data_IF_449414119846
#
_entry.id   IF_449414119846
#
_cell.length_a   1.000
_cell.length_b   1.000
_cell.length_c   1.000
_cell.angle_alpha   90.00
_cell.angle_beta   90.00
_cell.angle_gamma   90.00
#
_symmetry.space_group_name_H-M   'P 1'
#
loop_
_entity.id
_entity.type
_entity.pdbx_description
1 polymer ?
#
# COMPACT_ATOMS: atom_id res chain seq x y z
N UNK A 1 -3.45 -9.65 -17.02
CA UNK A 1 -4.57 -8.72 -16.88
C UNK A 1 -4.25 -7.69 -17.77
N UNK A 2 -4.30 -7.20 -18.69
CA UNK A 2 -4.61 -6.22 -18.97
C UNK A 2 -5.87 -5.27 -18.97
N UNK A 3 -5.15 -3.76 -18.34
CA UNK A 3 -6.47 -2.43 -18.30
C UNK A 3 -7.02 -2.59 -19.53
N UNK A 4 -8.40 -2.44 -19.46
CA UNK A 4 -8.92 -1.53 -20.68
C UNK A 4 -8.43 -0.48 -20.89
N UNK A 5 -8.57 -0.04 -22.23
CA UNK A 5 -8.61 1.51 -22.63
C UNK A 5 -9.33 2.28 -21.69
N UNK A 6 -10.53 2.12 -21.37
CA UNK A 6 -11.15 3.32 -20.15
C UNK A 6 -10.65 3.22 -18.96
N UNK A 7 -10.14 2.05 -18.63
CA UNK A 7 -9.61 1.88 -17.02
C UNK A 7 -8.33 2.91 -17.32
N UNK A 8 -7.41 2.80 -17.93
CA UNK A 8 -6.13 3.67 -18.64
C UNK A 8 -6.01 4.83 -18.33
N UNK A 9 -7.49 5.54 -18.89
CA UNK A 9 -8.02 6.95 -19.05
C UNK A 9 -8.10 7.37 -18.09
N UNK A 10 -9.09 6.31 -17.10
CA UNK A 10 -9.46 6.83 -15.98
C UNK A 10 -8.29 7.03 -14.53
N UNK A 11 -7.16 6.36 -14.98
CA UNK A 11 -5.89 6.45 -14.44
C UNK A 11 -5.34 7.61 -14.31
N UNK A 12 -5.13 7.83 -15.92
CA UNK A 12 -4.54 9.06 -16.07
C UNK A 12 -5.08 10.05 -16.07
N UNK A 13 -6.74 10.15 -15.89
CA UNK A 13 -7.45 11.70 -15.54
C UNK A 13 -7.50 11.65 -13.26
N UNK A 14 -7.80 10.48 -13.12
CA UNK A 14 -8.02 11.02 -11.65
C UNK A 14 -6.90 10.28 -10.74
N UNK A 15 -6.13 9.87 -11.32
CA UNK A 15 -4.85 9.22 -10.76
C UNK A 15 -4.89 7.81 -10.08
N UNK A 16 -6.07 7.59 -9.98
CA UNK A 16 -6.22 5.67 -9.77
C UNK A 16 -7.26 5.03 -10.35
N UNK A 17 -7.21 4.05 -10.55
CA UNK A 17 -8.29 2.93 -11.16
C UNK A 17 -8.05 1.55 -10.02
N UNK A 18 -9.57 1.13 -9.85
CA UNK A 18 -10.28 -0.11 -9.52
C UNK A 18 -10.20 -0.91 -10.54
N UNK A 19 -9.55 -2.51 -9.95
CA UNK A 19 -9.75 -3.31 -11.23
C UNK A 19 -10.11 -4.61 -10.38
N UNK A 20 -11.11 -5.30 -10.51
CA UNK A 20 -11.74 -6.24 -9.98
C UNK A 20 -11.27 -7.53 -9.95
N UNK A 21 -11.11 -8.47 -9.04
CA UNK A 21 -10.93 -9.97 -9.16
C UNK A 21 -9.47 -9.82 -9.84
N UNK A 22 -8.02 -9.10 -9.14
CA UNK A 22 -7.13 -9.18 -9.73
C UNK A 22 -6.66 -10.84 -9.08
N UNK A 23 -6.78 -10.64 -7.67
CA UNK A 23 -6.41 -12.27 -7.19
C UNK A 23 -7.93 -13.07 -7.14
N UNK A 24 -7.13 -14.37 -7.29
CA UNK A 24 -8.36 -15.55 -7.04
C UNK A 24 -8.65 -15.46 -5.44
N UNK A 25 -9.46 -16.02 -5.31
CA UNK A 25 -10.58 -16.51 -3.96
C UNK A 25 -9.15 -17.26 -3.07
N UNK A 26 -8.56 -18.22 -3.99
CA UNK A 26 -7.69 -19.02 -3.77
C UNK A 26 -6.33 -18.42 -3.49
N UNK A 27 -6.02 -17.54 -3.67
CA UNK A 27 -4.83 -16.78 -3.65
C UNK A 27 -5.03 -16.03 -2.65
N UNK A 28 -6.02 -15.19 -2.35
CA UNK A 28 -6.21 -14.23 -1.38
C UNK A 28 -6.22 -14.93 -0.10
N UNK A 29 -7.09 -15.96 0.23
CA UNK A 29 -7.09 -17.21 1.14
C UNK A 29 -5.60 -17.45 1.43
N UNK A 30 -5.13 -17.47 0.62
CA UNK A 30 -2.94 -18.47 0.73
C UNK A 30 -2.26 -17.14 1.94
N UNK A 31 -2.36 -15.86 1.05
CA UNK A 31 -2.15 -14.39 1.86
C UNK A 31 -2.40 -14.04 2.67
N UNK A 32 -3.77 -14.39 3.10
CA UNK A 32 -4.41 -14.29 4.66
C UNK A 32 -4.01 -15.23 5.74
N UNK A 33 -3.74 -16.64 5.18
CA UNK A 33 -3.14 -17.83 6.11
C UNK A 33 -1.92 -17.36 6.56
N UNK A 34 -0.79 -16.41 5.82
CA UNK A 34 0.35 -16.48 6.10
C UNK A 34 0.58 -15.50 6.61
N UNK A 35 -0.18 -14.35 6.46
CA UNK A 35 -0.59 -13.19 7.61
C UNK A 35 -0.89 -13.41 8.67
N UNK A 36 -1.95 -14.31 8.81
CA UNK A 36 -2.40 -14.90 10.38
C UNK A 36 -1.14 -15.89 11.15
N UNK A 37 -0.10 -16.73 10.37
CA UNK A 37 0.81 -17.70 10.89
C UNK A 37 1.78 -15.90 11.07
N UNK A 38 1.89 -15.01 10.93
CA UNK A 38 2.76 -13.88 11.02
C UNK A 38 2.53 -13.58 12.14
N UNK A 39 0.54 -13.07 12.24
CA UNK A 39 0.26 -12.17 13.47
C UNK A 39 0.07 -12.97 14.58
N UNK A 40 0.02 -14.24 14.76
CA UNK A 40 -0.14 -14.87 15.70
C UNK A 40 1.06 -15.68 16.23
N UNK A 41 2.30 -15.19 15.36
CA UNK A 41 3.97 -15.58 16.20
C UNK A 41 4.05 -17.05 15.68
N UNK A 42 3.56 -17.88 14.78
CA UNK A 42 3.36 -18.99 14.20
C UNK A 42 4.57 -19.05 13.28
N UNK A 43 4.74 -18.00 12.48
CA UNK A 43 6.37 -17.43 11.71
C UNK A 43 6.66 -16.43 12.44
N UNK A 44 8.30 -16.26 12.53
CA UNK A 44 9.01 -15.49 12.56
C UNK A 44 9.26 -14.42 11.56
N UNK A 45 9.15 -13.09 11.82
CA UNK A 45 9.98 -11.98 10.63
C UNK A 45 11.47 -12.26 10.92
N UNK A 46 12.23 -11.63 10.09
CA UNK A 46 13.47 -11.92 9.62
C UNK A 46 14.41 -10.57 9.11
N UNK A 47 13.49 -10.52 7.93
CA UNK A 47 14.05 -9.20 7.47
C UNK A 47 12.79 -7.93 7.54
N UNK A 48 11.93 -8.04 8.09
CA UNK A 48 11.12 -7.10 7.58
C UNK A 48 10.65 -6.85 9.56
N UNK A 49 9.73 -5.89 9.30
CA UNK A 49 9.04 -5.55 10.73
C UNK A 49 7.64 -5.33 11.12
N UNK A 50 7.42 -5.28 12.39
CA UNK A 50 6.07 -5.63 12.78
C UNK A 50 5.79 -4.24 13.43
N UNK A 51 4.78 -3.06 13.00
CA UNK A 51 4.80 -2.66 14.06
C UNK A 51 2.91 -2.57 14.55
N UNK A 52 2.84 -2.07 15.72
CA UNK A 52 1.31 -2.44 16.17
C UNK A 52 0.42 -0.93 16.39
N UNK A 53 -0.75 -1.19 17.15
CA UNK A 53 -1.85 -0.20 16.63
C UNK A 53 -1.48 1.07 17.98
N UNK A 54 -1.35 2.06 17.63
CA UNK A 54 -1.26 3.28 18.66
C UNK A 54 -2.06 2.89 20.05
N UNK A 55 -2.82 2.48 20.18
CA UNK A 55 -3.88 2.09 21.34
C UNK A 55 -2.69 0.66 21.81
N UNK A 56 -1.79 -0.31 21.72
CA UNK A 56 -1.17 -0.87 22.11
C UNK A 56 -0.27 -0.55 22.98
N UNK A 57 0.08 0.98 22.58
CA UNK A 57 0.94 1.68 23.62
C UNK A 57 0.49 2.34 24.67
N UNK A 58 -1.07 2.48 25.04
CA UNK A 58 -1.77 2.71 26.07
C UNK A 58 -1.57 2.16 27.27
N UNK A 59 -1.44 3.17 28.65
CA UNK A 59 -1.41 2.07 29.90
C UNK A 59 -2.72 1.19 30.04
N UNK A 60 -3.03 0.16 30.23
CA UNK A 60 -3.77 -0.55 30.44
C UNK A 60 -5.18 -1.19 29.69
N UNK A 61 -4.49 -0.88 28.43
CA UNK A 61 -5.06 -1.32 26.88
C UNK A 61 -5.25 -2.65 26.97
N UNK A 62 -6.20 -3.92 27.02
CA UNK A 62 -6.01 -4.65 26.62
C UNK A 62 -6.63 -5.13 25.56
N UNK A 63 -6.29 -6.06 24.59
CA UNK A 63 -6.92 -6.97 23.26
C UNK A 63 -7.20 -8.03 23.74
N UNK A 64 -8.59 -8.63 23.40
CA UNK A 64 -8.86 -9.53 23.25
C UNK A 64 -8.05 -10.88 22.70
N UNK A 65 -7.35 -10.96 21.44
CA UNK A 65 -6.69 -11.55 21.03
C UNK A 65 -4.85 -10.97 21.12
N UNK A 66 -4.17 -12.26 21.05
CA UNK A 66 -2.91 -11.77 20.57
C UNK A 66 -1.89 -10.95 19.34
N UNK A 67 -2.89 -10.97 18.58
CA UNK A 67 -2.79 -10.61 17.42
C UNK A 67 -3.51 -9.29 17.06
N UNK A 68 -4.26 -8.65 17.88
CA UNK A 68 -4.92 -7.57 17.34
C UNK A 68 -4.34 -6.37 17.64
N UNK A 69 -3.49 -6.31 18.48
CA UNK A 69 -2.71 -4.58 18.23
C UNK A 69 -1.58 -4.80 16.47
N UNK A 70 -1.97 -5.80 15.89
CA UNK A 70 -0.75 -5.86 14.63
C UNK A 70 -1.40 -4.83 13.92
N UNK A 71 -0.73 -3.54 13.24
CA UNK A 71 -1.33 -2.97 12.40
C UNK A 71 -0.51 -2.83 11.13
N UNK A 72 0.46 -3.38 10.69
CA UNK A 72 1.27 -3.32 9.76
C UNK A 72 2.76 -4.02 9.80
N UNK A 73 2.68 -5.11 8.55
CA UNK A 73 4.11 -5.64 8.31
C UNK A 73 5.06 -4.83 7.51
N UNK A 74 6.02 -4.17 7.72
CA UNK A 74 6.80 -3.79 6.32
C UNK A 74 8.44 -3.89 6.39
N UNK A 75 8.90 -4.01 5.37
CA UNK A 75 10.51 -3.75 5.36
C UNK A 75 10.74 -4.53 3.99
N UNK A 76 12.18 -4.44 3.49
CA UNK A 76 12.67 -4.89 2.21
C UNK A 76 12.36 -6.56 2.54
N UNK A 77 12.71 -6.78 3.37
CA UNK A 77 12.67 -8.82 3.37
C UNK A 77 11.43 -9.15 2.85
N UNK A 78 10.12 -8.39 3.13
CA UNK A 78 8.84 -9.25 3.15
C UNK A 78 9.15 -10.02 1.78
N UNK A 79 8.94 -9.48 0.36
CA UNK A 79 8.85 -10.33 -0.23
C UNK A 79 10.35 -11.60 -1.19
N UNK A 80 11.21 -11.06 0.18
CA UNK A 80 12.79 -11.81 -0.39
C UNK A 80 12.50 -12.74 0.24
N UNK A 81 11.76 -12.64 1.73
CA UNK A 81 11.93 -13.75 2.44
C UNK A 81 10.46 -15.19 2.41
N UNK A 82 9.34 -14.46 1.99
CA UNK A 82 8.13 -14.91 1.59
C UNK A 82 7.86 -15.32 0.33
N UNK A 83 7.93 -16.52 0.12
CA UNK A 83 7.56 -16.74 -1.52
C UNK A 83 6.23 -16.56 -1.75
N UNK A 84 4.67 -16.01 -0.61
CA UNK A 84 3.46 -16.23 -1.05
C UNK A 84 3.18 -14.76 -1.09
N UNK A 85 3.80 -13.30 -0.66
CA UNK A 85 4.06 -12.76 -0.79
C UNK A 85 4.60 -11.97 -2.32
N UNK A 86 6.15 -12.69 -2.09
CA UNK A 86 6.60 -12.40 -3.51
C UNK A 86 6.14 -13.09 -4.85
N UNK A 87 4.80 -13.93 -4.62
CA UNK A 87 3.74 -14.44 -6.38
C UNK A 87 2.54 -13.11 -6.05
N UNK A 88 2.49 -12.60 -4.94
CA UNK A 88 1.47 -11.31 -5.36
C UNK A 88 2.43 -10.01 -6.10
N UNK A 89 3.18 -10.36 -5.51
CA UNK A 89 4.66 -8.90 -5.90
C UNK A 89 4.95 -8.91 -7.62
N UNK A 90 4.83 -10.58 -7.66
CA UNK A 90 4.90 -10.73 -9.36
C UNK A 90 4.01 -11.36 -10.03
N UNK A 91 2.30 -11.27 -9.76
CA UNK A 91 1.42 -11.60 -10.21
C UNK A 91 1.89 -11.27 -12.04
N UNK A 92 1.11 -11.78 -12.78
CA UNK A 92 1.19 -11.43 -13.86
C UNK A 92 0.04 -10.53 -14.01
N UNK A 93 -1.16 -10.70 -13.69
CA UNK A 93 -2.16 -9.40 -13.56
C UNK A 93 -2.01 -7.79 -13.20
N UNK A 94 -1.03 -8.19 -11.90
CA UNK A 94 -0.50 -6.86 -11.28
C UNK A 94 0.38 -6.00 -12.09
N UNK A 95 1.77 -7.22 -12.72
CA UNK A 95 2.85 -6.55 -13.14
C UNK A 95 2.25 -6.02 -14.50
N UNK A 96 1.70 -6.48 -15.43
CA UNK A 96 0.70 -6.65 -17.01
C UNK A 96 0.14 -4.71 -16.65
N UNK A 97 -0.56 -4.67 -15.57
CA UNK A 97 -1.08 -3.75 -15.60
C UNK A 97 -0.03 -2.38 -15.21
N UNK A 98 0.39 -2.13 -14.53
CA UNK A 98 1.50 -1.75 -13.84
C UNK A 98 2.13 -1.44 -15.32
N UNK A 99 2.99 -2.41 -15.94
CA UNK A 99 3.87 -2.20 -17.06
C UNK A 99 3.10 -1.38 -18.05
N UNK A 100 1.64 -1.26 -17.83
CA UNK A 100 0.64 -0.22 -18.63
C UNK A 100 0.88 0.81 -18.62
N UNK A 101 1.01 1.35 -17.35
CA UNK A 101 1.01 2.48 -16.60
C UNK A 101 2.42 3.01 -16.34
N UNK A 102 3.15 2.42 -16.48
CA UNK A 102 4.99 2.90 -16.09
C UNK A 102 5.75 2.56 -17.11
N UNK A 103 5.45 1.49 -18.13
CA UNK A 103 6.31 1.11 -18.69
C UNK A 103 7.05 -0.28 -19.04
N UNK A 104 7.65 -0.80 -19.89
CA UNK A 104 8.40 -2.78 -19.63
C UNK A 104 9.49 -2.73 -18.79
N UNK A 105 10.11 -1.71 -18.39
CA UNK A 105 10.97 -1.36 -17.27
C UNK A 105 10.85 -1.22 -15.97
N UNK A 106 10.28 -2.48 -15.28
CA UNK A 106 9.85 -2.02 -13.26
C UNK A 106 10.64 -2.71 -12.62
N UNK A 107 10.75 -1.85 -11.37
CA UNK A 107 11.63 -2.28 -9.71
C UNK A 107 10.25 -2.50 -8.85
N UNK A 108 10.80 -3.02 -8.49
CA UNK A 108 9.58 -3.51 -6.97
C UNK A 108 10.14 -2.19 -6.04
N UNK A 109 9.79 -1.16 -5.62
CA UNK A 109 10.05 -0.13 -4.69
C UNK A 109 10.13 -0.79 -3.31
N UNK A 110 8.52 -1.05 -2.89
CA UNK A 110 8.20 -1.75 -1.39
C UNK A 110 7.17 -2.56 -1.76
N UNK A 111 6.99 -3.06 -0.32
CA UNK A 111 5.90 -4.29 -0.01
C UNK A 111 5.60 -3.95 1.19
N UNK A 112 4.39 -4.03 1.81
CA UNK A 112 3.86 -4.14 3.22
C UNK A 112 2.51 -4.86 3.23
N UNK A 113 2.30 -5.29 4.20
CA UNK A 113 0.47 -5.53 4.84
C UNK A 113 0.15 -4.81 5.63
N UNK A 114 -1.09 -4.41 5.49
CA UNK A 114 -2.13 -2.96 5.80
C UNK A 114 -3.14 -4.23 6.85
N UNK A 115 -3.23 -3.69 7.91
CA UNK A 115 -4.04 -4.29 8.91
C UNK A 115 -4.80 -2.94 9.67
N UNK A 116 -6.33 -3.77 9.73
CA UNK A 116 -6.39 -2.76 10.37
C UNK A 116 -7.81 -3.91 11.40
N UNK A 117 -7.35 -4.20 12.72
CA UNK A 117 -8.24 -4.92 13.44
C UNK A 117 -9.34 -4.31 14.55
N UNK A 118 -10.19 -5.61 14.13
CA UNK A 118 -12.01 -5.09 14.66
C UNK A 118 -11.68 -4.23 15.96
N UNK A 119 -12.39 -3.10 15.84
CA UNK A 119 -12.78 -1.83 16.83
C UNK A 119 -11.64 -1.22 17.11
N UNK A 120 -10.56 -1.33 16.47
CA UNK A 120 -9.12 -0.84 17.08
C UNK A 120 -8.56 -0.05 16.21
N UNK A 121 -8.36 -0.67 14.92
CA UNK A 121 -7.81 -0.66 13.34
C UNK A 121 -7.93 1.07 13.37
N UNK A 122 -6.80 1.52 13.47
CA UNK A 122 -6.59 3.29 13.46
C UNK A 122 -6.40 4.13 12.23
N UNK A 123 -7.00 5.38 12.12
CA UNK A 123 -7.08 5.83 10.94
C UNK A 123 -5.29 5.89 10.36
N UNK A 124 -5.46 6.04 8.67
CA UNK A 124 -4.10 6.52 8.24
C UNK A 124 -4.82 8.14 7.69
N UNK A 125 -4.41 9.49 8.44
CA UNK A 125 -4.79 10.59 7.91
C UNK A 125 -4.34 10.45 6.07
N UNK A 126 -4.87 12.28 5.57
CA UNK A 126 -4.43 12.16 4.46
C UNK A 126 -2.67 11.90 4.15
N UNK A 127 -2.51 11.81 3.00
CA UNK A 127 -1.12 11.73 2.08
C UNK A 127 -0.83 11.89 1.04
N UNK A 128 0.18 11.80 0.20
CA UNK A 128 1.06 10.97 -0.42
C UNK A 128 1.92 10.38 -0.77
N UNK A 129 1.93 9.04 -1.40
CA UNK A 129 2.79 8.05 -0.98
C UNK A 129 4.71 8.58 -1.42
N UNK A 130 4.08 9.26 -2.09
CA UNK A 130 5.65 10.54 -2.76
C UNK A 130 6.36 11.07 -1.65
N UNK A 131 5.80 11.19 -0.93
CA UNK A 131 6.12 12.11 0.34
C UNK A 131 7.42 11.24 1.28
N UNK A 132 7.19 9.74 1.15
CA UNK A 132 7.83 8.85 1.86
C UNK A 132 8.87 8.72 0.62
N UNK A 133 9.35 8.59 -0.03
CA UNK A 133 10.24 8.66 -1.39
C UNK A 133 11.04 9.43 -2.04
N UNK A 134 12.02 9.58 -1.86
CA UNK A 134 13.14 10.93 -2.53
C UNK A 134 13.37 10.16 -3.78
N UNK A 135 12.69 9.80 -4.92
CA UNK A 135 12.68 9.10 -5.71
C UNK A 135 12.44 10.02 -7.15
N UNK A 136 12.89 10.02 -8.06
CA UNK A 136 12.28 10.76 -9.56
C UNK A 136 12.39 9.42 -10.39
N UNK A 137 11.68 10.01 -11.50
CA UNK A 137 10.53 10.62 -11.59
C UNK A 137 9.59 10.34 -10.61
N UNK A 138 8.64 11.03 -10.29
CA UNK A 138 7.98 11.22 -8.87
C UNK A 138 6.74 10.51 -9.30
N UNK A 139 6.45 9.23 -10.21
CA UNK A 139 5.51 8.43 -10.93
C UNK A 139 5.00 7.15 -11.00
N UNK A 140 5.54 6.63 -8.96
CA UNK A 140 5.70 5.61 -9.03
C UNK A 140 4.33 5.44 -8.56
N UNK A 141 3.31 3.72 -8.79
CA UNK A 141 2.76 3.30 -8.85
C UNK A 141 2.39 2.20 -7.80
N UNK A 142 1.51 2.81 -6.99
CA UNK A 142 1.40 1.98 -5.19
C UNK A 142 0.05 0.95 -5.45
N UNK A 143 -0.02 -0.84 -5.98
CA UNK A 143 -0.90 -1.36 -5.99
C UNK A 143 -1.39 -1.55 -4.61
N UNK A 144 -2.93 -1.31 -4.18
CA UNK A 144 -3.78 -1.76 -3.23
C UNK A 144 -4.12 -2.96 -2.97
N UNK A 145 -3.68 -4.59 -2.75
CA UNK A 145 -5.02 -5.19 -2.87
C UNK A 145 -5.77 -5.79 -1.51
N UNK A 146 -7.10 -5.87 -1.74
CA UNK A 146 -8.00 -6.02 -0.77
C UNK A 146 -8.25 -7.45 -0.31
N UNK A 147 -7.32 -7.82 1.20
CA UNK A 147 -7.86 -8.98 1.48
C UNK A 147 -8.71 -9.49 1.64
N UNK A 148 -9.35 -8.77 2.15
CA UNK A 148 -10.53 -8.49 2.99
C UNK A 148 -11.74 -7.60 2.16
N UNK A 149 -12.97 -7.95 2.61
CA UNK A 149 -13.99 -6.83 2.30
C UNK A 149 -13.55 -5.28 2.76
N UNK A 150 -13.52 -4.39 2.03
CA UNK A 150 -13.00 -3.16 2.45
C UNK A 150 -14.39 -2.20 2.86
N UNK A 151 -14.93 -1.65 3.10
CA UNK A 151 -16.47 -0.65 3.21
C UNK A 151 -16.18 0.64 4.19
N UNK A 152 -16.66 1.17 4.44
CA UNK A 152 -16.59 2.47 4.51
C UNK A 152 -16.88 2.25 6.24
N UNK A 153 -17.19 1.55 6.88
CA UNK A 153 -17.01 1.11 7.83
C UNK A 153 -15.70 0.56 8.67
N UNK A 154 -15.49 -0.33 8.02
CA UNK A 154 -13.81 -0.94 8.11
C UNK A 154 -13.01 -0.08 7.84
N UNK A 155 -12.89 1.15 7.32
CA UNK A 155 -11.92 1.83 6.73
C UNK A 155 -11.38 1.58 5.27
N UNK A 156 -12.57 1.69 4.27
CA UNK A 156 -11.86 1.49 2.65
C UNK A 156 -10.87 2.61 2.42
N UNK A 157 -10.16 2.78 1.18
CA UNK A 157 -9.56 3.61 0.75
C UNK A 157 -10.49 4.47 0.59
N UNK A 158 -9.78 6.08 0.42
CA UNK A 158 -10.73 7.32 0.03
C UNK A 158 -10.07 7.79 -0.24
N UNK A 159 -9.71 8.92 -1.51
CA UNK A 159 -9.04 9.26 -2.31
C UNK A 159 -9.65 10.70 -3.22
N UNK A 160 -8.67 11.68 -3.63
CA UNK A 160 -9.76 13.12 -3.99
C UNK A 160 -8.92 12.75 -5.36
N UNK A 161 -9.93 12.63 -6.50
CA UNK A 161 -9.71 11.92 -7.81
C UNK A 161 -8.94 13.41 -8.33
N UNK A 162 -8.32 13.03 -9.42
CA UNK A 162 -7.53 14.31 -10.05
C UNK A 162 -6.48 14.92 -9.08
N UNK A 163 -6.52 14.99 -7.81
CA UNK A 163 -5.23 16.40 -7.50
C UNK A 163 -4.20 15.27 -7.44
N UNK A 164 -3.44 14.59 -7.91
CA UNK A 164 -2.47 13.89 -8.30
C UNK A 164 -1.80 15.17 -9.13
N UNK A 165 -2.26 15.76 -9.85
CA UNK A 165 -2.04 16.75 -10.85
C UNK A 165 -1.28 17.83 -10.07
N UNK A 166 -2.11 18.13 -8.98
CA UNK A 166 -1.48 19.34 -8.25
C UNK A 166 0.05 19.53 -7.34
N UNK A 167 0.50 18.09 -8.03
CA UNK A 167 2.23 17.53 -7.50
C UNK A 167 2.46 17.25 -5.85
N UNK A 168 3.62 17.33 -6.14
CA UNK A 168 3.63 16.75 -4.27
C UNK A 168 3.63 17.82 -3.42
N UNK A 169 2.61 18.16 -2.54
CA UNK A 169 2.25 18.48 -1.25
C UNK A 169 2.84 18.90 -0.39
N UNK A 170 2.98 19.90 0.97
CA UNK A 170 3.44 19.79 1.92
C UNK A 170 3.05 18.83 2.95
N UNK A 171 3.60 17.95 3.63
CA UNK A 171 3.22 16.92 4.80
C UNK A 171 3.72 17.77 6.32
N UNK A 172 3.92 16.48 6.97
CA UNK A 172 4.18 17.34 8.44
C UNK A 172 4.26 15.90 9.29
N UNK A 173 5.65 15.94 10.00
CA UNK A 173 5.27 14.18 10.65
C UNK A 173 3.99 13.94 11.62
N UNK A 174 4.06 13.04 11.80
CA UNK A 174 2.95 12.76 13.42
C UNK A 174 3.94 12.35 14.20
N UNK A 175 3.56 12.59 15.85
CA UNK A 175 4.09 11.63 16.64
C UNK A 175 4.25 10.65 17.09
N UNK A 176 3.44 9.98 16.20
CA UNK A 176 3.76 8.15 16.30
C UNK A 176 3.73 7.68 14.97
N UNK A 177 5.22 6.90 15.05
CA UNK A 177 6.26 6.40 14.44
C UNK A 177 6.64 7.46 13.06
N UNK A 178 7.16 6.79 11.86
CA UNK A 178 7.22 7.01 10.65
C UNK A 178 6.15 7.51 10.09
N UNK A 179 4.72 8.21 10.34
CA UNK A 179 4.00 8.56 9.72
C UNK A 179 4.06 10.02 9.71
N UNK A 180 3.61 10.23 8.52
CA UNK A 180 3.15 11.66 7.64
C UNK A 180 1.23 11.98 7.09
N UNK A 181 1.36 13.32 7.37
CA UNK A 181 0.30 13.80 7.08
C UNK A 181 0.03 14.86 6.12
N UNK A 182 -0.89 15.24 5.46
CA UNK A 182 -0.99 16.52 4.53
C UNK A 182 -0.88 17.92 5.40
N UNK A 183 0.02 18.38 5.41
CA UNK A 183 -0.09 19.76 6.51
C UNK A 183 -1.22 20.68 6.13
N UNK A 184 -1.73 21.09 7.02
CA UNK A 184 -2.77 22.30 7.35
C UNK A 184 -3.99 22.03 6.00
N UNK A 185 -4.03 20.81 5.52
CA UNK A 185 -4.75 20.57 4.62
C UNK A 185 -6.27 20.77 4.26
N UNK A 186 -7.05 21.78 3.42
CA UNK A 186 -8.07 21.59 3.32
C UNK A 186 -8.97 20.27 2.72
N UNK A 187 -8.06 19.16 2.41
CA UNK A 187 -8.15 18.11 1.65
C UNK A 187 -9.45 17.61 2.15
N UNK A 188 -9.74 17.21 3.52
CA UNK A 188 -10.51 16.68 4.66
C UNK A 188 -12.06 17.36 3.89
N UNK A 189 -11.75 18.48 3.04
CA UNK A 189 -12.97 19.90 2.78
C UNK A 189 -13.45 18.74 1.18
N UNK A 190 -12.78 18.80 0.77
CA UNK A 190 -12.87 18.30 -0.86
C UNK A 190 -13.12 17.12 -1.16
N UNK A 191 -14.36 16.89 -2.61
CA UNK A 191 -15.10 15.63 -2.48
C UNK A 191 -14.07 14.78 -2.70
N UNK A 192 -13.80 13.76 -1.83
CA UNK A 192 -13.38 12.44 -1.99
C UNK A 192 -14.31 11.43 -1.77
N UNK A 193 -14.05 10.30 -2.81
CA UNK A 193 -14.47 9.30 -3.34
C UNK A 193 -14.14 7.74 -2.33
N UNK A 194 -14.88 7.24 -1.80
CA UNK A 194 -14.65 6.20 -0.88
C UNK A 194 -14.64 5.40 -2.29
N UNK A 195 -13.88 4.23 -1.76
CA UNK A 195 -13.60 2.90 -2.85
C UNK A 195 -13.96 1.61 -2.11
N UNK A 196 -14.85 1.54 -1.89
CA UNK A 196 -15.37 0.22 -1.37
C UNK A 196 -14.88 -1.15 -2.28
N UNK A 197 -14.18 -1.97 -1.64
CA UNK A 197 -13.44 -3.16 -2.59
C UNK A 197 -13.54 -4.72 -1.77
N UNK A 198 -13.88 -5.25 -2.51
CA UNK A 198 -13.90 -7.20 -2.39
C UNK A 198 -12.53 -7.69 -2.05
N UNK A 199 -12.58 -9.26 -1.68
CA UNK A 199 -11.66 -9.12 -1.44
C UNK A 199 -10.97 -9.85 -2.72
N UNK A 200 -9.55 -9.69 -3.28
CA UNK A 200 -8.75 -9.72 -4.55
C UNK A 200 -8.88 -8.61 -5.64
N UNK A 201 -9.49 -7.80 -5.24
CA UNK A 201 -10.17 -6.21 -5.96
C UNK A 201 -8.32 -5.22 -5.83
N UNK A 202 -8.24 -4.73 -6.97
CA UNK A 202 -7.33 -3.80 -6.62
C UNK A 202 -6.62 -2.70 -7.03
N UNK A 203 -6.49 -1.85 -6.29
CA UNK A 203 -6.23 -0.25 -6.56
C UNK A 203 -4.87 0.07 -6.81
N UNK A 204 -4.74 0.54 -8.20
CA UNK A 204 -4.10 1.08 -8.66
C UNK A 204 -3.77 2.51 -8.61
N UNK A 205 -2.81 3.30 -7.84
CA UNK A 205 -2.94 4.76 -7.56
C UNK A 205 -1.48 5.40 -7.83
N UNK A 206 -1.51 6.58 -8.04
CA UNK A 206 -0.95 7.61 -8.42
C UNK A 206 0.27 7.69 -7.27
N UNK A 207 1.39 7.68 -7.14
CA UNK A 207 2.28 8.15 -6.39
C UNK A 207 1.58 9.48 -5.50
N UNK A 208 1.42 10.63 -6.15
CA UNK A 208 0.61 11.88 -5.80
C UNK A 208 -0.54 12.39 -5.54
N UNK A 209 -1.27 11.11 -5.38
CA UNK A 209 -2.67 10.73 -5.12
C UNK A 209 -2.93 10.95 -3.63
N UNK A 210 -3.55 12.12 -3.44
CA UNK A 210 -3.98 12.17 -2.10
C UNK A 210 -5.12 11.24 -1.76
N UNK A 211 -4.66 10.67 -0.39
CA UNK A 211 -5.39 8.99 0.45
C UNK A 211 -5.84 9.49 1.56
N UNK A 212 -6.62 8.54 2.10
CA UNK A 212 -6.91 8.30 3.33
C UNK A 212 -7.67 6.98 3.73
N UNK A 213 -7.56 6.74 5.02
CA UNK A 213 -8.37 5.28 5.41
C UNK A 213 -8.92 5.79 6.86
N UNK A 214 -10.37 5.65 7.18
CA UNK A 214 -10.75 5.75 8.22
C UNK A 214 -10.31 4.98 9.25
N UNK A 215 -10.50 4.97 10.68
CA UNK A 215 -10.66 3.78 11.59
C UNK A 215 -11.63 2.66 11.20
N UNK A 216 -11.65 1.83 11.57
CA UNK A 216 -12.28 0.11 11.66
C UNK A 216 -13.25 -0.03 12.93
N UNK A 217 -14.28 0.56 12.09
CA UNK A 217 -15.44 0.90 13.31
C UNK A 217 -16.04 -0.53 13.34
N UNK A 218 -16.00 -1.48 12.72
CA UNK A 218 -16.78 -2.91 12.45
C UNK A 218 -16.33 -4.03 13.71
N UNK A 219 -16.83 -5.39 13.14
CA UNK A 219 -16.30 -6.03 14.30
C UNK A 219 -15.29 -6.99 13.33
N UNK A 220 -15.00 -6.87 12.11
CA UNK A 220 -14.16 -7.70 10.87
C UNK A 220 -12.58 -6.92 10.64
N UNK A 221 -11.86 -7.91 10.34
CA UNK A 221 -10.67 -7.61 10.38
C UNK A 221 -10.96 -6.54 8.67
N UNK A 222 -10.01 -5.79 8.18
CA UNK A 222 -9.66 -5.39 6.95
C UNK A 222 -8.04 -5.19 6.90
N UNK A 223 -7.91 -6.26 5.97
CA UNK A 223 -6.31 -6.76 5.73
C UNK A 223 -5.81 -6.38 4.21
N UNK A 224 -4.85 -5.59 3.86
CA UNK A 224 -4.38 -5.48 2.50
C UNK A 224 -3.19 -5.64 2.28
N UNK A 225 -2.32 -6.19 0.99
CA UNK A 225 -1.20 -6.22 0.72
C UNK A 225 -1.14 -4.91 -0.72
N UNK A 226 0.24 -4.25 0.04
CA UNK A 226 0.91 -3.21 -0.96
C UNK A 226 1.56 -3.50 -1.71
N UNK A 227 1.72 -3.55 -2.69
CA UNK A 227 3.24 -3.31 -3.45
C UNK A 227 3.31 -1.96 -4.52
N UNK A 228 4.22 -1.27 -4.40
CA UNK A 228 4.78 -0.08 -4.93
C UNK A 228 5.69 -0.49 -5.85
N UNK A 229 5.64 0.27 -7.29
CA UNK A 229 6.49 -0.49 -8.45
C UNK A 229 6.84 1.08 -8.77
N UNK A 230 7.95 1.11 -9.14
CA UNK A 230 9.34 2.28 -9.76
C UNK A 230 9.43 1.80 -11.08
N UNK A 231 9.70 2.68 -12.20
CA UNK A 231 10.35 2.57 -13.11
C UNK A 231 11.77 2.23 -12.83
N UNK A 232 12.48 1.08 -13.68
CA UNK A 232 13.79 0.83 -13.55
C UNK A 232 14.78 1.95 -13.86
N UNK A 233 14.52 3.19 -14.15
CA UNK A 233 15.22 4.16 -14.34
C UNK A 233 15.03 5.46 -13.60
N UNK A 234 14.14 5.08 -12.25
CA UNK A 234 14.32 6.15 -11.74
C UNK A 234 15.44 6.06 -10.61
N UNK A 235 15.48 7.08 -10.19
CA UNK A 235 16.59 7.44 -8.84
C UNK A 235 16.07 8.33 -8.22
N UNK A 236 16.98 7.65 -6.52
CA UNK A 236 16.74 8.40 -5.06
C UNK A 236 17.65 9.47 -5.71
N UNK A 237 16.65 10.83 -5.06
CA UNK A 237 17.36 12.12 -5.20
C UNK A 237 18.54 12.14 -3.68
N UNK A 238 18.71 11.48 -2.85
CA UNK A 238 19.49 11.34 -1.94
C UNK A 238 20.90 10.47 -1.81
N UNK A 239 21.97 10.08 -1.19
CA UNK A 239 22.98 9.90 -2.01
C UNK A 239 23.22 8.34 -0.81
N UNK A 240 22.16 8.41 0.17
CA UNK A 240 21.75 7.00 0.90
C UNK A 240 20.55 6.80 0.28
N UNK A 241 19.97 5.91 -0.28
CA UNK A 241 18.37 5.35 -0.44
C UNK A 241 18.03 4.67 0.91
N UNK A 242 16.68 4.96 1.61
CA UNK A 242 16.17 4.08 2.95
C UNK A 242 16.08 2.85 2.50
N UNK A 243 17.01 2.04 3.49
CA UNK A 243 17.27 0.73 4.02
C UNK A 243 16.01 -0.11 3.81
N UNK A 244 14.37 0.11 3.90
CA UNK A 244 13.74 -0.45 3.56
C UNK A 244 12.84 -0.39 1.93
N UNK A 245 14.11 0.50 0.62
CA UNK A 245 13.46 -0.20 -0.36
C UNK A 245 14.03 -1.46 -0.45
N UNK A 246 12.92 -2.32 -1.73
CA UNK A 246 13.33 -2.95 -1.33
C UNK A 246 14.24 -3.01 -3.22
N UNK A 247 13.99 -2.54 -4.30
CA UNK A 247 14.50 -2.48 -5.64
C UNK A 247 14.95 -3.99 -6.36
N UNK A 248 13.94 -4.45 -6.28
CA UNK A 248 14.15 -5.81 -7.19
C UNK A 248 13.76 -5.37 -7.79
N UNK A 249 14.45 -5.89 -9.51
CA UNK A 249 13.62 -6.28 -10.89
C UNK A 249 12.35 -6.99 -10.80
N UNK A 250 11.68 -6.30 -11.70
CA UNK A 250 10.01 -7.30 -11.69
C UNK A 250 10.17 -7.96 -13.00
N UNK A 251 10.30 -6.77 -14.15
CA UNK A 251 10.31 -7.05 -15.28
C UNK A 251 11.44 -6.29 -15.94
N UNK A 252 11.68 -6.70 -17.47
CA UNK A 252 12.43 -5.55 -18.66
C UNK A 252 13.93 -5.27 -18.09
N UNK A 253 14.73 -4.45 -18.51
CA UNK A 253 15.85 -3.66 -18.39
C UNK A 253 16.32 -3.55 -16.92
N UNK A 254 17.44 -3.13 -16.87
CA UNK A 254 18.30 -3.09 -15.32
C UNK A 254 18.84 -2.07 -15.88
N UNK A 255 19.18 -0.88 -15.42
CA UNK A 255 20.20 0.74 -16.01
C UNK A 255 20.91 1.18 -14.94
N UNK A 256 22.47 0.69 -15.42
CA UNK A 256 23.44 1.16 -14.08
C UNK A 256 23.23 2.73 -13.97
N UNK A 257 23.48 2.97 -12.01
CA UNK A 257 23.40 4.19 -11.88
C UNK A 257 21.94 4.49 -11.44
N UNK A 258 20.85 3.78 -11.38
CA UNK A 258 19.48 3.80 -11.42
C UNK A 258 18.88 2.84 -10.06
N UNK A 259 18.18 3.09 -9.18
CA UNK A 259 17.79 2.03 -7.63
C UNK A 259 17.25 1.28 -8.28
#
# INVERSE_FOLDING_TARGET
MSLTDEQFEQYQREGYVVVENVLTADEVERVRRRLDDYVTGEREERQFGRMLEPAAEEDGFEFDRPGDPVRKFEGVGMVREDDVFREVAFHDGVVEAVTQLQGPNLKLLRSAAMLKPPGVGSEKKFHQDAAYYPIRPMDHVTVWIALDEATTENGCMQVVPAAHTDGLLRHEELEYETDIALAGSDYGERDTVALPMGPGDALFQHCLLPHYTAPNESERWRRAFIVAYMRARSRFTTEDPPEWVDSLRVTGEEFPGCV
#
